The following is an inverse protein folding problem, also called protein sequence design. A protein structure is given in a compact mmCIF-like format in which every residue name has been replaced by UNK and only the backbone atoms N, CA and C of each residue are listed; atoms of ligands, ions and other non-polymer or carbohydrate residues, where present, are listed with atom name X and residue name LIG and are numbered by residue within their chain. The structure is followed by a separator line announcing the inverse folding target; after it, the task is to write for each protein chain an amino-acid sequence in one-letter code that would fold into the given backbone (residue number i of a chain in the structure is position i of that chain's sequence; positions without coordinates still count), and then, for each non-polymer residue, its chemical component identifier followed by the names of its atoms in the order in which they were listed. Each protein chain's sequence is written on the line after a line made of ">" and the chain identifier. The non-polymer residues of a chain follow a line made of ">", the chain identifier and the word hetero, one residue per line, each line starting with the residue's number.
data_IF_754861767569
#
_entry.id   IF_754861767569
#
_cell.length_a   1.000
_cell.length_b   1.000
_cell.length_c   1.000
_cell.angle_alpha   90.00
_cell.angle_beta   90.00
_cell.angle_gamma   90.00
#
_symmetry.space_group_name_H-M   'P 1'
#
loop_
_entity.id
_entity.type
_entity.pdbx_description
1 polymer ?
#
# COMPACT_ATOMS: atom_id res chain seq x y z
N UNK A 1 14.00 16.14 -1.97
CA UNK A 1 13.05 15.79 -1.49
C UNK A 1 12.37 14.73 -2.26
N UNK A 2 12.39 13.41 -2.12
CA UNK A 2 11.66 12.62 -2.17
C UNK A 2 10.59 12.21 -1.57
N UNK A 3 9.29 12.91 -1.82
CA UNK A 3 8.15 12.77 -1.29
C UNK A 3 7.69 11.53 -1.36
N UNK A 4 8.37 10.44 -0.46
CA UNK A 4 7.61 9.19 -0.12
C UNK A 4 6.47 9.63 0.28
N UNK A 5 5.24 8.73 -0.41
CA UNK A 5 4.17 9.41 0.22
C UNK A 5 3.77 8.05 1.23
N UNK A 6 3.66 8.57 2.13
CA UNK A 6 3.53 7.36 3.43
C UNK A 6 2.42 7.69 4.14
N UNK A 7 1.57 6.25 3.71
CA UNK A 7 0.25 6.38 3.98
C UNK A 7 -0.03 5.40 5.22
N UNK A 8 -1.01 5.70 6.23
CA UNK A 8 -0.95 5.17 7.48
C UNK A 8 -2.85 4.56 7.94
N UNK A 9 -3.04 3.06 7.29
CA UNK A 9 -4.41 3.08 7.66
C UNK A 9 -4.07 2.06 9.04
N UNK A 10 -5.29 2.95 10.13
CA UNK A 10 -5.46 2.22 11.29
C UNK A 10 -6.41 1.15 11.66
N UNK A 11 -7.16 0.41 12.54
CA UNK A 11 -7.47 -0.45 12.98
C UNK A 11 -8.55 -0.87 11.77
N UNK A 12 -7.83 -1.77 10.66
CA UNK A 12 -8.48 -2.99 10.36
C UNK A 12 -8.30 -3.70 10.83
N UNK A 13 -9.62 -4.53 10.72
CA UNK A 13 -9.78 -5.95 10.53
C UNK A 13 -9.11 -7.14 10.21
N UNK A 14 -8.99 -7.63 10.80
CA UNK A 14 -7.96 -9.50 9.94
C UNK A 14 -8.77 -9.58 8.92
N UNK A 15 -8.25 -9.49 7.66
CA UNK A 15 -8.69 -9.69 6.57
C UNK A 15 -7.27 -9.34 5.29
N UNK A 16 -8.10 -9.94 4.52
CA UNK A 16 -7.24 -9.19 3.11
C UNK A 16 -7.38 -8.10 1.97
N UNK A 17 -6.43 -7.74 2.23
CA UNK A 17 -7.03 -6.24 1.45
C UNK A 17 -6.16 -5.67 -0.02
N UNK A 18 -6.84 -5.40 -0.96
CA UNK A 18 -5.87 -4.70 -2.13
C UNK A 18 -5.93 -3.19 -2.37
N UNK A 19 -4.68 -3.20 -1.75
CA UNK A 19 -4.12 -2.07 -2.01
C UNK A 19 -3.94 -1.61 -3.60
N UNK A 20 -4.50 -0.08 -4.41
CA UNK A 20 -4.30 0.23 -5.31
C UNK A 20 -3.52 1.91 -5.04
N UNK A 21 -2.93 2.18 -5.79
CA UNK A 21 -1.95 3.41 -5.84
C UNK A 21 -1.78 3.94 -7.47
N UNK A 22 -2.18 5.01 -7.54
CA UNK A 22 -2.15 5.78 -9.07
C UNK A 22 -1.41 7.03 -8.90
N UNK A 23 -0.17 6.23 -10.28
CA UNK A 23 0.57 7.52 -10.31
C UNK A 23 0.12 7.93 -12.04
N UNK A 24 0.46 9.37 -12.29
CA UNK A 24 -0.17 9.94 -13.66
C UNK A 24 1.06 9.49 -14.88
N UNK A 25 1.97 9.28 -14.60
CA UNK A 25 3.28 9.10 -15.43
C UNK A 25 3.03 7.38 -15.47
N UNK A 26 3.58 6.14 -14.36
CA UNK A 26 3.49 4.94 -14.38
C UNK A 26 2.58 4.08 -14.01
N UNK A 27 1.36 4.38 -14.28
CA UNK A 27 0.15 4.00 -13.92
C UNK A 27 -0.65 3.66 -13.15
N UNK A 28 -1.28 2.79 -12.91
CA UNK A 28 -1.92 1.96 -11.61
C UNK A 28 -1.17 0.85 -10.74
N UNK A 29 -0.61 0.82 -9.70
CA UNK A 29 -0.07 -0.90 -9.19
C UNK A 29 -0.99 -1.13 -8.21
N UNK A 30 -0.99 -2.76 -7.86
CA UNK A 30 -1.65 -3.12 -7.23
C UNK A 30 -0.78 -4.51 -6.24
N UNK A 31 -1.67 -4.38 -5.11
CA UNK A 31 -0.76 -5.33 -4.05
C UNK A 31 -1.54 -5.74 -3.13
N UNK A 32 -2.04 -6.95 -3.34
CA UNK A 32 -2.58 -7.88 -2.08
C UNK A 32 -1.54 -7.80 -0.59
N UNK A 33 -2.59 -7.04 0.17
CA UNK A 33 -1.85 -7.67 1.51
C UNK A 33 -2.96 -8.58 2.44
N UNK A 34 -2.25 -9.33 3.28
CA UNK A 34 -2.95 -10.32 4.63
C UNK A 34 -2.65 -9.61 6.00
N UNK A 35 -3.60 -9.24 6.46
CA UNK A 35 -3.16 -8.19 7.70
C UNK A 35 -4.25 -9.09 8.82
N UNK A 36 -2.98 -9.40 9.39
CA UNK A 36 -3.45 -10.71 10.66
C UNK A 36 -4.22 -9.58 12.02
N UNK A 37 -5.06 -10.37 12.62
CA UNK A 37 -4.98 -9.84 13.75
C UNK A 37 -3.49 -9.13 14.62
N UNK A 38 -3.71 -8.07 15.11
CA UNK A 38 -2.63 -7.45 15.70
C UNK A 38 -1.42 -6.87 15.06
N UNK A 39 -1.63 -7.11 13.75
CA UNK A 39 -0.26 -7.17 13.01
C UNK A 39 -0.37 -5.70 12.12
N UNK A 40 0.82 -5.28 12.10
CA UNK A 40 1.05 -4.33 11.19
C UNK A 40 2.09 -4.76 9.96
N UNK A 41 1.30 -3.96 8.82
CA UNK A 41 2.08 -4.16 7.38
C UNK A 41 2.81 -3.28 6.59
N UNK A 42 3.74 -4.00 6.01
CA UNK A 42 4.17 -2.52 5.50
C UNK A 42 4.18 -3.19 3.57
N UNK A 43 3.91 -1.99 3.08
CA UNK A 43 3.95 -2.28 1.36
C UNK A 43 4.54 -1.43 -0.01
N UNK A 44 5.59 -1.41 0.11
CA UNK A 44 6.19 -0.86 -0.80
C UNK A 44 5.95 -0.49 -2.58
N UNK A 45 5.11 0.22 -2.72
CA UNK A 45 5.07 0.37 -4.29
C UNK A 45 5.93 1.39 -4.55
N UNK A 46 6.71 0.12 -5.96
CA UNK A 46 8.59 1.09 -6.24
C UNK A 46 7.19 1.24 -7.71
N UNK A 47 7.62 2.76 -8.18
CA UNK A 47 7.68 2.87 -10.08
C UNK A 47 8.68 2.99 -10.62
N UNK A 48 8.99 2.50 -11.02
CA UNK A 48 10.40 2.43 -12.18
C UNK A 48 9.89 2.93 -13.88
N UNK A 49 10.74 4.17 -14.25
CA UNK A 49 10.50 4.84 -15.48
C UNK A 49 10.82 4.14 -16.47
#
# INVERSE_FOLDING_TARGET
>A
MVVAGRYTIKDLPPGTYTIEAWQEKFGTRTATVTVQANETKSVDLTYTP
#
